data_IF_263744068025
#
_entry.id   IF_263744068025
#
_cell.length_a   1.000
_cell.length_b   1.000
_cell.length_c   1.000
_cell.angle_alpha   90.00
_cell.angle_beta   90.00
_cell.angle_gamma   90.00
#
_symmetry.space_group_name_H-M   'P 1'
#
loop_
_entity.id
_entity.type
_entity.pdbx_description
1 polymer ?
#
# COMPACT_ATOMS: atom_id res chain seq x y z
N UNK A 1 39.58 20.56 -10.61
CA UNK A 1 39.37 19.43 -11.70
C UNK A 1 39.11 18.10 -10.62
N UNK A 2 39.58 17.86 -9.84
CA UNK A 2 39.74 16.73 -9.01
C UNK A 2 38.05 17.18 -7.92
N UNK A 3 37.82 18.24 -7.71
CA UNK A 3 36.85 19.04 -6.82
C UNK A 3 35.27 19.26 -7.51
N UNK A 4 35.42 19.26 -8.69
CA UNK A 4 34.40 19.29 -9.69
C UNK A 4 33.74 17.68 -9.98
N UNK A 5 34.61 16.56 -9.83
CA UNK A 5 33.96 15.48 -10.21
C UNK A 5 33.15 14.59 -8.41
N UNK A 6 34.46 15.12 -7.85
CA UNK A 6 33.81 14.74 -6.55
C UNK A 6 32.43 14.99 -5.78
N UNK A 7 32.03 16.51 -6.62
CA UNK A 7 30.88 17.29 -6.10
C UNK A 7 29.78 16.53 -6.83
N UNK A 8 30.18 16.47 -8.34
CA UNK A 8 28.82 15.48 -8.98
C UNK A 8 28.04 14.03 -8.34
N UNK A 9 29.72 13.24 -8.14
CA UNK A 9 29.51 11.99 -7.52
C UNK A 9 28.77 12.19 -5.97
N UNK A 10 28.95 13.47 -5.55
CA UNK A 10 28.20 13.38 -4.09
C UNK A 10 26.51 13.77 -4.23
N UNK A 11 26.26 14.65 -5.26
CA UNK A 11 25.37 14.78 -5.81
C UNK A 11 24.39 13.77 -5.87
N UNK A 12 24.68 12.76 -7.17
CA UNK A 12 24.15 11.39 -8.01
C UNK A 12 23.95 10.53 -6.27
N UNK A 13 24.46 10.26 -5.37
CA UNK A 13 24.72 9.72 -4.13
C UNK A 13 23.17 10.40 -3.49
N UNK A 14 23.20 11.49 -2.85
CA UNK A 14 22.16 11.92 -2.18
C UNK A 14 20.62 11.97 -2.87
N UNK A 15 21.07 12.40 -4.44
CA UNK A 15 19.90 12.00 -5.44
C UNK A 15 19.46 10.95 -4.92
N UNK A 16 20.19 9.70 -5.08
CA UNK A 16 19.62 8.28 -4.91
C UNK A 16 19.12 7.76 -3.62
N UNK A 17 19.77 8.21 -2.78
CA UNK A 17 19.14 7.91 -0.94
C UNK A 17 18.41 8.47 -0.98
N UNK A 18 17.80 10.04 -1.09
CA UNK A 18 16.22 10.41 -1.20
C UNK A 18 15.49 9.49 -2.05
N UNK A 19 15.80 9.66 -3.20
CA UNK A 19 14.65 8.65 -4.13
C UNK A 19 14.47 7.01 -3.80
N UNK A 20 15.67 6.60 -2.90
CA UNK A 20 15.38 5.06 -1.86
C UNK A 20 14.27 5.37 -0.94
N UNK A 21 14.81 6.67 0.45
CA UNK A 21 14.00 6.63 0.55
C UNK A 21 12.56 7.26 0.80
N UNK A 22 12.21 8.01 -0.25
CA UNK A 22 10.75 7.92 -0.33
C UNK A 22 10.12 6.65 -1.03
N UNK A 23 10.77 5.73 -1.95
CA UNK A 23 10.46 4.78 -2.19
C UNK A 23 10.35 3.91 -0.65
N UNK A 24 10.82 3.47 -0.03
CA UNK A 24 10.71 2.87 1.06
C UNK A 24 9.64 3.70 2.15
N UNK A 25 9.18 4.56 1.84
CA UNK A 25 8.50 5.55 3.08
C UNK A 25 6.94 5.00 2.39
N UNK A 26 6.96 5.22 0.76
CA UNK A 26 5.53 5.05 -0.14
C UNK A 26 5.17 3.32 0.50
N UNK A 27 6.56 2.70 0.22
CA UNK A 27 6.16 1.39 0.11
C UNK A 27 5.72 0.57 1.33
N UNK A 28 6.14 1.32 2.82
CA UNK A 28 5.96 1.30 4.21
C UNK A 28 4.55 1.53 4.55
N UNK A 29 4.01 2.90 3.63
CA UNK A 29 2.82 3.38 4.01
C UNK A 29 1.56 2.43 3.16
N UNK A 30 2.23 2.41 2.01
CA UNK A 30 0.97 1.34 1.28
C UNK A 30 0.89 0.12 1.98
N UNK A 31 2.30 -1.07 2.55
CA UNK A 31 1.85 -1.94 3.03
C UNK A 31 1.14 -1.55 4.35
N UNK A 32 0.90 -0.62 5.27
CA UNK A 32 0.59 -0.43 6.70
C UNK A 32 -1.27 -0.39 6.56
N UNK A 33 -1.03 0.66 5.07
CA UNK A 33 -3.15 0.51 4.51
C UNK A 33 -2.95 -0.66 4.66
N UNK A 34 -2.70 -1.67 4.02
CA UNK A 34 -3.24 -2.63 3.69
C UNK A 34 -3.19 -3.30 4.60
N UNK A 35 -2.68 -3.40 5.51
CA UNK A 35 -2.25 -4.78 6.74
C UNK A 35 -3.58 -4.05 7.60
N UNK A 36 -3.55 -2.41 7.78
CA UNK A 36 -5.40 -2.20 8.63
C UNK A 36 -6.33 -2.89 8.08
N UNK A 37 -6.55 -2.99 6.96
CA UNK A 37 -7.89 -3.16 5.97
C UNK A 37 -7.69 -4.67 6.55
N UNK A 38 -6.67 -5.54 6.13
CA UNK A 38 -6.73 -6.80 6.64
C UNK A 38 -7.22 -6.97 7.70
N UNK A 39 -6.98 -6.45 9.13
CA UNK A 39 -7.43 -6.89 10.18
C UNK A 39 -7.90 -5.85 10.93
N UNK A 40 -9.08 -5.52 10.48
CA UNK A 40 -10.26 -4.64 10.91
C UNK A 40 -11.10 -5.42 11.76
N UNK A 41 -11.16 -6.08 11.38
CA UNK A 41 -12.22 -7.08 12.57
C UNK A 41 -11.47 -8.33 13.51
N UNK A 42 -10.39 -8.88 13.05
CA UNK A 42 -9.55 -9.97 13.33
C UNK A 42 -8.68 -9.99 13.29
N UNK A 43 -7.48 -10.98 13.33
CA UNK A 43 -6.12 -11.15 12.99
C UNK A 43 -6.51 -11.51 11.58
N UNK A 44 -5.34 -11.09 10.86
CA UNK A 44 -5.07 -11.86 9.50
C UNK A 44 -5.13 -13.12 9.03
N UNK A 45 -6.23 -13.70 8.15
CA UNK A 45 -6.71 -14.85 7.70
C UNK A 45 -5.20 -15.26 6.63
N UNK A 46 -4.81 -16.61 6.75
CA UNK A 46 -3.69 -17.28 5.84
C UNK A 46 -4.58 -16.47 4.52
N UNK A 47 -5.47 -16.84 4.30
CA UNK A 47 -5.72 -16.21 2.62
C UNK A 47 -5.53 -14.79 2.23
N UNK A 48 -5.80 -13.91 3.66
CA UNK A 48 -5.58 -12.54 3.49
C UNK A 48 -3.91 -12.35 3.37
N UNK A 49 -3.43 -12.64 4.39
CA UNK A 49 -2.03 -13.06 4.33
C UNK A 49 -0.97 -13.13 2.62
N UNK A 50 -1.50 -14.24 2.35
CA UNK A 50 -1.05 -14.82 1.12
C UNK A 50 -1.57 -13.65 -0.02
N UNK A 51 -2.96 -13.01 0.33
CA UNK A 51 -2.83 -11.90 -1.24
C UNK A 51 -2.17 -11.06 -0.83
N UNK A 52 -2.28 -10.59 0.02
CA UNK A 52 -1.52 -9.12 0.84
C UNK A 52 0.18 -9.64 0.31
N UNK A 53 0.98 -10.59 0.76
CA UNK A 53 2.47 -11.26 0.20
C UNK A 53 2.47 -10.93 -1.63
N UNK A 54 1.40 -11.25 -2.21
CA UNK A 54 1.19 -11.64 -3.55
C UNK A 54 1.13 -10.28 -4.30
N UNK A 55 0.25 -9.29 -3.47
CA UNK A 55 0.02 -8.18 -4.61
C UNK A 55 1.32 -7.23 -3.85
N UNK A 56 2.03 -6.87 -3.12
CA UNK A 56 2.90 -6.11 -2.44
C UNK A 56 3.58 -6.98 -3.36
N UNK A 57 4.19 -8.11 -3.31
CA UNK A 57 5.35 -8.36 -4.28
C UNK A 57 5.49 -8.15 -5.34
N UNK A 58 3.86 -8.10 -6.05
CA UNK A 58 4.21 -8.11 -7.46
C UNK A 58 4.25 -6.88 -7.74
N UNK A 59 3.25 -5.67 -7.11
CA UNK A 59 3.28 -4.11 -7.91
C UNK A 59 4.48 -3.42 -7.51
N UNK A 60 5.73 -3.90 -6.29
CA UNK A 60 6.89 -3.09 -5.97
C UNK A 60 8.03 -4.26 -6.45
N UNK A 61 7.85 -4.99 -7.09
CA UNK A 61 8.38 -5.79 -7.83
C UNK A 61 10.19 -6.55 -6.47
N UNK A 62 9.35 -7.11 -5.86
CA UNK A 62 10.43 -7.49 -4.63
C UNK A 62 10.45 -9.19 -4.83
N UNK A 63 11.54 -9.81 -4.00
CA UNK A 63 12.01 -10.75 -3.74
C UNK A 63 10.62 -11.51 -2.44
N UNK A 64 10.23 -12.49 -1.95
CA UNK A 64 9.69 -13.11 -0.98
C UNK A 64 10.53 -12.70 -0.18
N UNK A 65 11.46 -12.70 0.29
CA UNK A 65 12.35 -11.77 2.07
C UNK A 65 12.05 -10.94 2.12
N UNK A 66 12.03 -9.95 0.64
CA UNK A 66 12.12 -8.25 0.65
C UNK A 66 10.40 -8.02 1.37
N UNK A 67 9.64 -8.66 0.61
CA UNK A 67 8.35 -8.92 0.87
C UNK A 67 7.39 -9.57 2.26
N UNK A 68 8.24 -10.41 2.77
CA UNK A 68 7.85 -10.57 4.23
C UNK A 68 8.34 -9.96 5.08
N UNK A 69 9.95 -9.30 4.72
CA UNK A 69 10.50 -7.94 5.95
C UNK A 69 9.46 -6.62 5.77
N UNK A 70 8.71 -6.14 4.83
CA UNK A 70 8.19 -5.12 4.54
C UNK A 70 6.65 -5.14 5.16
N UNK A 71 5.74 -6.65 5.27
CA UNK A 71 4.38 -7.04 5.80
C UNK A 71 5.41 -6.70 7.27
N UNK A 72 6.33 -7.50 8.07
CA UNK A 72 6.63 -7.36 9.79
C UNK A 72 6.70 -5.79 9.46
N UNK A 73 7.46 -4.93 9.14
CA UNK A 73 7.33 -3.78 9.42
C UNK A 73 5.97 -3.41 9.61
N UNK A 74 5.17 -3.47 8.37
CA UNK A 74 3.75 -2.68 8.26
C UNK A 74 3.13 -3.15 9.57
N UNK A 75 3.38 -4.08 10.20
CA UNK A 75 2.55 -5.08 11.39
C UNK A 75 2.86 -4.16 11.98
N UNK A 76 4.45 -4.28 12.45
CA UNK A 76 4.80 -3.10 13.70
C UNK A 76 4.44 -1.70 13.74
N UNK A 77 4.45 -1.03 12.35
CA UNK A 77 3.89 -0.22 12.20
C UNK A 77 2.59 0.31 12.81
N UNK A 78 1.55 -0.80 12.39
CA UNK A 78 -0.05 -0.69 12.68
C UNK A 78 -0.21 -0.83 14.24
N UNK A 79 1.05 -1.32 14.74
CA UNK A 79 0.53 -1.51 16.52
C UNK A 79 1.04 -0.79 17.57
N UNK A 80 1.65 0.48 17.11
CA UNK A 80 1.76 1.94 17.03
C UNK A 80 0.05 3.05 17.64
N UNK A 81 -0.53 2.14 16.84
CA UNK A 81 -2.45 3.16 17.30
C UNK A 81 -1.73 4.33 16.23
N UNK A 82 -1.17 4.18 15.01
CA UNK A 82 -1.23 5.21 13.74
C UNK A 82 -2.77 5.29 13.62
N UNK A 83 -3.03 6.73 13.06
CA UNK A 83 -4.63 6.83 12.28
C UNK A 83 -4.53 6.48 11.04
N UNK A 84 -5.25 5.77 10.59
CA UNK A 84 -5.46 5.95 8.83
C UNK A 84 -5.03 7.36 8.14
N UNK A 85 -5.26 8.48 8.47
CA UNK A 85 -5.05 9.60 8.22
C UNK A 85 -3.48 10.02 7.82
N UNK A 86 -2.75 9.69 8.87
CA UNK A 86 -1.30 9.24 8.90
C UNK A 86 -0.77 8.68 7.46
N UNK A 87 -1.46 7.52 6.72
CA UNK A 87 -0.42 6.76 5.87
C UNK A 87 -0.69 6.93 5.04
N UNK A 88 -2.47 7.52 4.67
CA UNK A 88 -3.06 8.08 3.10
C UNK A 88 -2.67 9.54 2.90
N UNK A 89 -1.89 10.23 4.12
CA UNK A 89 -1.47 11.86 3.85
C UNK A 89 -0.14 11.43 3.39
N UNK A 90 0.83 10.61 3.77
CA UNK A 90 1.69 10.29 3.19
C UNK A 90 1.54 10.26 1.67
N UNK A 91 1.01 9.09 1.46
CA UNK A 91 0.55 8.39 -0.13
C UNK A 91 -0.29 9.42 -0.66
N UNK A 92 -0.90 10.63 -0.57
CA UNK A 92 -1.32 11.31 -1.42
C UNK A 92 -0.79 12.01 -1.97
N UNK A 93 0.62 12.74 -0.92
CA UNK A 93 1.36 13.64 -1.14
C UNK A 93 2.53 13.19 -2.03
N UNK A 94 2.80 11.73 -2.06
CA UNK A 94 4.50 10.98 -2.60
C UNK A 94 3.95 10.94 -4.02
N UNK A 95 2.45 10.17 -4.39
CA UNK A 95 1.72 9.74 -5.45
C UNK A 95 0.81 10.29 -6.56
N UNK A 96 0.73 10.12 -7.33
CA UNK A 96 -0.54 10.44 -8.22
C UNK A 96 -1.76 9.70 -8.34
N UNK A 97 -2.41 9.95 -8.90
CA UNK A 97 -3.87 9.35 -9.07
C UNK A 97 -3.99 8.40 -9.44
N UNK A 98 -3.18 7.88 -10.62
CA UNK A 98 -3.20 6.01 -10.79
C UNK A 98 -2.49 5.58 -9.82
N UNK A 99 -1.58 5.46 -9.27
CA UNK A 99 -1.24 4.74 -7.80
C UNK A 99 -2.24 4.70 -7.14
N UNK A 100 -2.73 6.03 -6.90
CA UNK A 100 -3.61 5.47 -5.26
C UNK A 100 -4.90 5.03 -5.69
N UNK A 101 -5.06 5.24 -7.05
CA UNK A 101 -6.43 3.80 -7.83
C UNK A 101 -5.79 2.42 -7.61
N UNK A 102 -4.68 2.27 -7.76
CA UNK A 102 -3.72 0.92 -8.08
C UNK A 102 -3.78 0.35 -6.07
N UNK A 103 -3.82 1.45 -5.50
CA UNK A 103 -3.85 1.08 -4.04
C UNK A 103 -4.78 0.66 -3.39
N UNK A 104 -6.35 1.67 -3.90
CA UNK A 104 -7.39 1.26 -3.51
C UNK A 104 -7.69 -0.10 -4.14
N UNK A 105 -7.67 -1.05 -5.38
CA UNK A 105 -7.73 -1.62 -5.80
C UNK A 105 -7.10 -3.31 -4.78
N UNK A 106 -5.81 -2.97 -4.76
CA UNK A 106 -4.93 -3.83 -3.82
C UNK A 106 -5.86 -3.93 -2.30
N UNK A 107 -6.21 -2.62 -1.67
CA UNK A 107 -7.29 -3.15 -0.77
C UNK A 107 -8.69 -3.98 -0.80
N UNK A 108 -9.02 -4.32 -2.21
CA UNK A 108 -10.33 -4.60 -2.20
C UNK A 108 -10.10 -6.35 -2.78
N UNK A 109 -8.51 -6.56 -3.48
CA UNK A 109 -7.88 -7.38 -3.59
C UNK A 109 -7.90 -8.53 -2.63
N UNK A 110 -7.44 -7.67 -1.28
CA UNK A 110 -7.56 -8.14 -0.10
C UNK A 110 -8.53 -9.01 0.55
N UNK A 111 -9.51 -8.00 0.94
CA UNK A 111 -10.65 -7.90 1.60
C UNK A 111 -11.48 -8.81 0.76
N UNK A 112 -11.99 -8.80 -0.26
CA UNK A 112 -12.74 -10.17 -1.15
C UNK A 112 -11.70 -11.43 -1.58
N UNK A 113 -10.76 -11.59 -1.05
CA UNK A 113 -9.89 -12.87 -0.95
C UNK A 113 -10.80 -14.10 -0.34
N UNK A 114 -11.61 -13.78 0.51
CA UNK A 114 -12.94 -14.71 0.76
C UNK A 114 -13.90 -13.97 0.36
N UNK A 115 -13.87 -13.61 -0.27
CA UNK A 115 -15.41 -13.80 -1.36
C UNK A 115 -16.37 -12.67 -0.75
N UNK A 116 -16.23 -12.09 0.26
CA UNK A 116 -17.27 -11.06 0.52
C UNK A 116 -16.75 -9.79 1.81
N UNK A 117 -16.85 -8.81 1.50
CA UNK A 117 -16.60 -7.67 2.68
C UNK A 117 -17.82 -7.24 3.45
N UNK A 118 -16.95 -7.09 5.03
CA UNK A 118 -18.33 -6.57 6.10
C UNK A 118 -18.57 -5.49 5.56
N UNK A 119 -19.53 -5.01 6.53
CA UNK A 119 -19.70 -3.77 6.63
C UNK A 119 -18.60 -2.83 7.10
N UNK A 120 -17.60 -2.96 8.32
CA UNK A 120 -16.23 -2.53 8.37
C UNK A 120 -15.37 -2.35 7.50
N UNK A 121 -15.19 -3.00 6.76
CA UNK A 121 -13.97 -3.46 5.88
C UNK A 121 -14.55 -2.39 5.00
N UNK A 122 -15.89 -2.40 4.52
CA UNK A 122 -16.61 -1.59 3.62
C UNK A 122 -16.05 -0.11 4.02
N UNK A 123 -16.73 0.04 5.17
CA UNK A 123 -16.32 1.67 5.63
C UNK A 123 -14.54 2.09 5.70
N UNK A 124 -13.69 1.69 5.77
CA UNK A 124 -12.22 1.90 6.08
C UNK A 124 -11.68 1.75 4.79
N UNK A 125 -12.41 1.13 3.50
CA UNK A 125 -12.12 1.30 2.25
C UNK A 125 -12.85 2.55 1.80
N UNK A 126 -13.73 2.71 2.09
CA UNK A 126 -14.74 4.28 1.83
C UNK A 126 -14.08 5.25 2.32
N UNK A 127 -13.22 5.43 3.80
CA UNK A 127 -12.61 6.18 4.08
C UNK A 127 -11.18 6.75 3.74
N UNK A 128 -10.50 5.56 3.42
CA UNK A 128 -9.49 5.43 2.98
C UNK A 128 -9.45 5.83 1.66
N UNK A 129 -10.19 5.44 0.43
CA UNK A 129 -10.54 6.26 -1.14
C UNK A 129 -10.54 7.47 -0.92
N UNK A 130 -10.85 8.11 -0.06
CA UNK A 130 -11.76 9.05 0.25
C UNK A 130 -10.69 9.76 0.67
N UNK A 131 -10.21 9.74 1.77
CA UNK A 131 -8.59 10.66 1.65
C UNK A 131 -7.53 10.59 0.69
N UNK A 132 -7.87 9.00 -0.05
CA UNK A 132 -6.49 9.24 -1.35
C UNK A 132 -7.20 9.99 -2.25
N UNK A 133 -8.24 10.69 -2.05
CA UNK A 133 -9.08 11.51 -3.37
C UNK A 133 -9.21 10.88 -4.12
N UNK A 134 -9.96 9.53 -3.91
CA UNK A 134 -10.61 8.52 -5.25
C UNK A 134 -11.82 8.89 -4.85
N UNK A 135 -12.71 9.25 -5.97
CA UNK A 135 -13.90 9.13 -6.17
C UNK A 135 -14.73 8.14 -5.66
N UNK A 136 -16.27 8.05 -5.12
CA UNK A 136 -17.05 7.06 -4.71
C UNK A 136 -17.56 5.98 -6.09
N UNK A 137 -17.53 6.68 -7.35
CA UNK A 137 -17.92 6.10 -8.25
C UNK A 137 -16.58 5.09 -8.96
N UNK A 138 -14.84 5.54 -8.90
CA UNK A 138 -14.01 4.77 -9.34
C UNK A 138 -13.81 3.59 -8.33
N UNK A 139 -13.89 3.81 -6.79
CA UNK A 139 -13.70 3.29 -5.81
C UNK A 139 -14.89 1.82 -6.06
N UNK A 140 -16.37 2.30 -6.41
CA UNK A 140 -16.77 0.97 -6.43
C UNK A 140 -16.57 0.16 -8.16
N UNK A 141 -16.47 1.16 -9.04
CA UNK A 141 -15.92 0.51 -9.80
C UNK A 141 -14.43 -0.73 -9.84
N UNK A 142 -13.66 -0.16 -9.04
CA UNK A 142 -12.57 -0.78 -8.19
C UNK A 142 -13.00 -2.49 -7.82
N UNK A 143 -13.95 -1.93 -7.20
CA UNK A 143 -14.57 -3.13 -6.12
C UNK A 143 -15.32 -4.26 -7.46
N UNK A 144 -15.95 -3.47 -8.28
CA UNK A 144 -16.65 -4.57 -9.23
C UNK A 144 -15.85 -5.31 -9.72
N UNK A 145 -14.75 -4.19 -10.74
CA UNK A 145 -13.84 -5.29 -10.67
C UNK A 145 -12.92 -6.03 -10.76
N UNK A 146 -12.65 -6.11 -9.28
CA UNK A 146 -11.68 -7.16 -8.82
C UNK A 146 -12.69 -8.15 -7.97
N UNK A 147 -14.00 -7.84 -8.03
CA UNK A 147 -15.44 -9.03 -8.01
C UNK A 147 -15.11 -9.83 -8.63
N UNK A 148 -15.06 -9.14 -9.76
CA UNK A 148 -15.64 -10.06 -11.03
C UNK A 148 -14.04 -10.95 -11.90
N UNK A 149 -13.33 -10.39 -11.57
CA UNK A 149 -11.79 -11.46 -11.75
C UNK A 149 -11.71 -12.22 -10.48
N UNK A 150 -12.23 -12.13 -9.36
CA UNK A 150 -11.69 -13.19 -8.47
C UNK A 150 -12.82 -14.37 -8.69
N UNK A 151 -14.28 -14.23 -9.49
CA UNK A 151 -14.53 -15.70 -10.03
C UNK A 151 -13.77 -16.01 -11.10
N UNK A 152 -12.82 -15.91 -11.73
CA UNK A 152 -12.09 -16.31 -12.93
C UNK A 152 -10.87 -17.43 -12.44
#
# INVERSE_FOLDING_TARGET
MFGSLKTFISGLIEETTQANYHDKAHRLATAALLVRVATIDSDMSAARLGKLHAVLKSHFALDDVATAQLIDDAVAVNRNAIDLYHFTSQLKDATDEEERRRIVKMMWEIVLVERSANEFENNVIWRAADLLGISSRQRIELRQYVAANALV
#
